data_IF_090900457216
#
_entry.id   IF_090900457216
#
_cell.length_a   1.000
_cell.length_b   1.000
_cell.length_c   1.000
_cell.angle_alpha   90.00
_cell.angle_beta   90.00
_cell.angle_gamma   90.00
#
_symmetry.space_group_name_H-M   'P 1'
#
loop_
_entity.id
_entity.type
_entity.pdbx_description
1 polymer ?
#
# COMPACT_ATOMS: atom_id res chain seq x y z
N UNK A 1 4.15 -0.08 -29.55
CA UNK A 1 3.66 0.47 -28.50
C UNK A 1 4.45 -0.08 -27.27
N UNK A 2 4.63 0.92 -25.70
CA UNK A 2 5.31 0.52 -24.65
C UNK A 2 4.59 1.49 -23.55
N UNK A 3 5.01 1.18 -22.42
CA UNK A 3 4.52 1.45 -21.18
C UNK A 3 5.42 0.62 -20.08
N UNK A 4 5.48 1.24 -18.38
CA UNK A 4 5.49 0.37 -17.93
C UNK A 4 4.44 0.16 -16.54
N UNK A 5 3.08 -0.53 -16.95
CA UNK A 5 2.41 -0.90 -15.96
C UNK A 5 2.51 -2.24 -15.52
N UNK A 6 3.06 -2.39 -14.22
CA UNK A 6 3.35 -3.54 -13.50
C UNK A 6 4.08 -3.89 -14.23
N UNK A 7 5.60 -3.62 -14.31
CA UNK A 7 7.01 -3.73 -14.79
C UNK A 7 6.94 -3.02 -16.47
N UNK A 8 8.29 -3.49 -16.98
CA UNK A 8 7.98 -3.01 -18.58
C UNK A 8 7.39 -3.44 -19.29
N UNK A 9 6.95 -3.03 -20.47
CA UNK A 9 6.20 -3.91 -21.42
C UNK A 9 6.36 -3.15 -22.83
N UNK A 10 6.55 -3.91 -23.61
CA UNK A 10 6.47 -3.57 -25.00
C UNK A 10 5.95 -4.25 -26.47
N UNK A 11 5.15 -3.66 -27.16
CA UNK A 11 4.66 -4.56 -28.31
C UNK A 11 5.26 -4.56 -29.46
N UNK A 12 5.61 -5.58 -30.11
CA UNK A 12 5.79 -5.72 -31.24
C UNK A 12 5.33 -6.05 -32.63
N UNK A 13 5.37 -5.98 -33.98
CA UNK A 13 4.44 -6.75 -35.07
C UNK A 13 5.37 -7.64 -35.06
N UNK A 14 4.70 -8.23 -36.25
CA UNK A 14 4.95 -9.81 -36.87
C UNK A 14 5.92 -9.68 -37.11
N UNK A 15 7.40 -10.54 -37.10
CA UNK A 15 8.69 -10.14 -37.86
C UNK A 15 9.86 -10.45 -36.64
N UNK A 16 10.80 -10.83 -37.19
CA UNK A 16 12.04 -10.74 -36.35
C UNK A 16 12.59 -9.80 -35.86
N UNK A 17 12.09 -9.55 -34.56
CA UNK A 17 12.96 -8.98 -33.42
C UNK A 17 12.90 -9.44 -32.04
N UNK A 18 14.08 -9.06 -31.54
CA UNK A 18 14.52 -9.32 -30.06
C UNK A 18 14.29 -8.16 -29.23
N UNK A 19 13.34 -8.68 -28.09
CA UNK A 19 13.23 -7.47 -27.09
C UNK A 19 14.49 -7.92 -25.62
N UNK A 20 14.59 -6.86 -25.23
CA UNK A 20 15.63 -7.20 -23.36
C UNK A 20 15.18 -5.83 -22.60
N UNK A 21 15.08 -6.24 -21.24
CA UNK A 21 14.76 -5.91 -19.93
C UNK A 21 15.98 -5.58 -19.39
N UNK A 22 16.41 -4.59 -19.13
CA UNK A 22 17.40 -4.06 -18.25
C UNK A 22 17.18 -3.73 -17.08
N UNK A 23 17.54 -3.65 -16.06
CA UNK A 23 17.79 -2.92 -14.50
C UNK A 23 19.31 -2.61 -14.52
N UNK A 24 18.96 -0.91 -14.81
CA UNK A 24 20.02 -0.17 -15.38
C UNK A 24 20.95 0.12 -13.63
N UNK A 25 20.49 0.28 -12.67
CA UNK A 25 20.84 0.54 -11.32
C UNK A 25 21.65 -0.77 -10.75
N UNK A 26 21.22 -1.80 -11.73
CA UNK A 26 21.79 -3.41 -10.84
C UNK A 26 22.54 -3.80 -12.05
N UNK A 27 22.60 -3.05 -13.26
CA UNK A 27 23.93 -3.41 -14.66
C UNK A 27 22.93 -4.96 -14.88
N UNK A 28 22.12 -4.90 -14.78
CA UNK A 28 21.07 -6.65 -15.04
C UNK A 28 20.40 -6.87 -16.39
N UNK A 29 20.39 -7.89 -17.23
CA UNK A 29 19.58 -8.14 -17.94
C UNK A 29 18.27 -9.11 -17.51
N UNK A 30 17.54 -8.00 -17.74
CA UNK A 30 15.95 -9.12 -16.64
C UNK A 30 15.56 -10.17 -17.80
N UNK A 31 15.31 -9.84 -19.22
CA UNK A 31 14.94 -10.44 -20.12
C UNK A 31 15.69 -10.36 -21.49
N UNK A 32 15.72 -11.12 -22.26
CA UNK A 32 16.19 -11.44 -23.35
C UNK A 32 15.55 -12.42 -24.56
N UNK A 33 15.06 -11.87 -25.46
CA UNK A 33 14.29 -13.01 -26.22
C UNK A 33 13.89 -12.72 -27.47
N UNK A 34 13.95 -13.58 -28.47
CA UNK A 34 12.74 -13.30 -29.98
C UNK A 34 11.71 -12.92 -29.48
N UNK A 35 11.15 -12.02 -29.95
CA UNK A 35 9.77 -12.07 -30.21
C UNK A 35 9.27 -11.79 -31.32
N UNK A 36 7.90 -11.83 -31.61
CA UNK A 36 7.01 -11.61 -33.10
C UNK A 36 5.43 -11.58 -32.80
N UNK A 37 5.13 -10.36 -33.64
CA UNK A 37 3.68 -10.22 -32.88
C UNK A 37 3.13 -10.08 -31.75
N UNK A 38 4.01 -10.09 -30.62
CA UNK A 38 3.28 -9.93 -29.40
C UNK A 38 3.91 -8.93 -28.22
N UNK A 39 2.72 -8.63 -27.33
CA UNK A 39 3.45 -7.94 -26.36
C UNK A 39 4.37 -8.66 -25.30
N UNK A 40 5.75 -8.33 -25.25
CA UNK A 40 6.08 -8.96 -24.13
C UNK A 40 5.94 -8.02 -22.78
N UNK A 41 6.29 -9.03 -21.98
CA UNK A 41 6.14 -8.14 -20.78
C UNK A 41 7.22 -8.58 -19.33
N UNK A 42 7.61 -7.89 -18.51
CA UNK A 42 8.42 -8.00 -18.04
C UNK A 42 8.30 -9.08 -16.24
N UNK A 43 8.94 -9.68 -15.83
CA UNK A 43 8.21 -10.51 -14.84
C UNK A 43 7.97 -9.57 -13.53
N UNK A 44 8.67 -8.50 -13.45
CA UNK A 44 9.17 -7.51 -12.03
C UNK A 44 7.83 -6.24 -12.46
N UNK A 45 7.27 -6.64 -11.27
CA UNK A 45 5.96 -5.51 -11.26
C UNK A 45 6.52 -4.49 -10.56
N UNK A 46 7.29 -4.59 -9.71
CA UNK A 46 7.49 -3.69 -8.82
C UNK A 46 8.53 -2.47 -9.67
N UNK A 47 8.98 -1.40 -8.76
CA UNK A 47 9.68 -0.03 -9.73
C UNK A 47 11.39 -1.21 -9.79
N UNK A 48 11.53 -0.57 -10.86
CA UNK A 48 12.77 -1.31 -11.17
C UNK A 48 13.24 0.24 -12.15
N UNK A 49 14.30 0.28 -12.28
CA UNK A 49 15.21 1.37 -13.52
C UNK A 49 14.96 0.33 -14.67
N UNK A 50 13.81 0.26 -15.22
CA UNK A 50 14.01 -0.29 -16.24
C UNK A 50 15.15 0.80 -18.05
N UNK A 51 14.96 0.08 -18.64
CA UNK A 51 15.80 0.06 -19.66
C UNK A 51 15.04 -1.07 -20.96
N UNK A 52 13.98 -0.59 -21.91
CA UNK A 52 13.05 -1.37 -22.76
C UNK A 52 14.64 -1.00 -23.69
N UNK A 53 15.00 -2.37 -24.85
CA UNK A 53 15.62 -1.94 -26.05
C UNK A 53 14.89 -3.11 -27.41
N UNK A 54 14.38 -2.87 -28.26
CA UNK A 54 14.12 -3.75 -29.31
C UNK A 54 15.09 -3.86 -30.12
N UNK A 55 15.58 -5.01 -30.92
CA UNK A 55 16.19 -5.05 -31.89
C UNK A 55 15.50 -5.88 -33.06
N UNK A 56 15.68 -5.15 -34.33
CA UNK A 56 15.03 -6.14 -35.45
C UNK A 56 16.34 -6.95 -36.52
N UNK A 57 16.36 -7.47 -37.06
CA UNK A 57 17.50 -8.44 -37.93
C UNK A 57 18.69 -8.03 -37.07
N UNK A 58 19.24 -8.18 -35.67
CA UNK A 58 20.28 -8.04 -35.21
C UNK A 58 20.70 -6.40 -34.76
N UNK A 59 19.83 -5.62 -35.19
CA UNK A 59 20.18 -3.73 -35.40
C UNK A 59 19.19 -3.19 -34.38
N UNK A 60 19.47 -2.78 -33.41
CA UNK A 60 19.09 -1.59 -32.63
C UNK A 60 18.14 -0.45 -32.87
N UNK A 61 16.61 -0.94 -32.99
CA UNK A 61 15.75 0.24 -33.49
C UNK A 61 15.02 1.20 -32.27
N UNK A 62 15.35 0.57 -31.07
CA UNK A 62 14.41 1.39 -30.02
C UNK A 62 14.86 0.92 -28.94
N UNK A 63 15.37 2.07 -28.34
CA UNK A 63 15.65 2.35 -26.47
C UNK A 63 14.82 3.07 -26.01
N UNK A 64 14.04 2.98 -24.36
CA UNK A 64 13.72 3.60 -23.68
C UNK A 64 14.37 3.04 -22.48
N UNK A 65 14.99 4.13 -21.81
CA UNK A 65 14.98 4.37 -20.58
C UNK A 65 13.61 4.93 -19.59
N UNK A 66 13.43 4.74 -18.35
CA UNK A 66 12.32 4.81 -17.54
C UNK A 66 12.37 5.85 -16.98
N UNK A 67 11.52 7.07 -17.28
CA UNK A 67 11.78 8.54 -16.72
C UNK A 67 9.93 8.66 -16.33
N UNK A 68 9.92 8.62 -15.16
CA UNK A 68 8.36 9.13 -14.60
C UNK A 68 8.22 10.71 -14.50
N UNK A 69 9.10 11.81 -14.67
CA UNK A 69 8.82 12.83 -14.51
C UNK A 69 7.83 13.62 -15.71
N UNK A 70 6.85 14.44 -14.62
CA UNK A 70 6.07 14.60 -15.55
C UNK A 70 4.90 13.54 -16.12
N UNK A 71 5.20 12.25 -16.08
CA UNK A 71 4.21 11.31 -16.57
C UNK A 71 3.14 10.88 -15.56
N UNK A 72 2.06 10.27 -15.58
CA UNK A 72 0.75 9.95 -15.00
C UNK A 72 1.37 8.42 -14.71
N UNK A 73 1.06 8.83 -13.49
CA UNK A 73 1.44 7.43 -12.59
C UNK A 73 0.82 7.03 -11.56
N UNK A 74 0.30 5.37 -11.45
CA UNK A 74 -0.67 4.92 -10.68
C UNK A 74 -0.17 4.28 -9.63
N UNK A 75 -0.61 4.29 -8.31
CA UNK A 75 -0.44 3.49 -7.39
C UNK A 75 -1.82 2.76 -6.79
N UNK A 76 -1.72 1.56 -6.77
CA UNK A 76 -3.09 1.01 -6.75
C UNK A 76 -2.87 0.00 -4.86
N UNK A 77 -3.80 0.40 -4.41
CA UNK A 77 -4.03 -0.07 -3.17
C UNK A 77 -4.62 -0.39 -2.99
N UNK A 78 -4.67 -1.91 -1.70
CA UNK A 78 -5.77 -3.05 -1.93
C UNK A 78 -7.12 -2.02 -0.60
N UNK A 79 -8.31 -2.71 -1.15
CA UNK A 79 -9.22 -2.82 -0.27
C UNK A 79 -9.57 -3.56 1.34
N UNK A 80 -10.16 -2.60 2.37
CA UNK A 80 -10.49 -3.58 3.04
C UNK A 80 -8.92 -4.02 4.37
N UNK A 81 -8.26 -3.17 4.13
CA UNK A 81 -6.53 -3.27 4.86
C UNK A 81 -6.15 -1.86 5.31
N UNK A 82 -6.88 -1.28 6.33
CA UNK A 82 -7.11 -0.23 7.05
C UNK A 82 -5.64 0.26 7.79
N UNK A 83 -4.81 -0.39 8.31
CA UNK A 83 -3.60 -0.59 9.34
C UNK A 83 -2.45 -0.59 7.98
N UNK A 84 -2.69 -1.38 6.83
CA UNK A 84 -1.26 -1.42 6.14
C UNK A 84 -1.22 -0.36 5.02
N UNK A 85 -2.23 0.27 4.66
CA UNK A 85 -2.96 1.11 3.84
C UNK A 85 -2.10 2.71 4.58
N UNK A 86 -2.18 2.59 6.30
CA UNK A 86 -2.16 4.11 6.59
C UNK A 86 -0.24 3.80 6.81
N UNK A 87 0.52 2.59 7.18
CA UNK A 87 1.70 2.64 6.97
C UNK A 87 2.29 2.73 5.46
N UNK A 88 1.85 2.25 4.61
CA UNK A 88 2.25 2.40 2.94
C UNK A 88 1.96 3.51 2.50
N UNK A 89 0.90 4.65 2.66
CA UNK A 89 0.43 5.95 2.05
C UNK A 89 1.58 6.74 2.33
N UNK A 90 2.47 6.83 3.14
CA UNK A 90 3.84 8.01 3.29
C UNK A 90 4.66 8.11 1.98
N UNK A 91 4.89 6.89 1.67
CA UNK A 91 5.79 6.73 0.48
C UNK A 91 5.55 6.72 -1.22
N UNK A 92 3.78 7.02 -1.36
CA UNK A 92 3.25 7.50 -1.98
C UNK A 92 3.48 9.24 -2.37
N UNK A 93 4.13 9.75 -1.54
CA UNK A 93 4.46 11.12 -1.75
C UNK A 93 6.08 11.25 -1.46
N UNK A 94 6.31 10.82 -1.02
CA UNK A 94 8.40 10.34 -1.22
C UNK A 94 8.31 9.94 -2.47
N UNK A 95 7.69 8.85 -3.29
CA UNK A 95 7.96 8.51 -4.63
C UNK A 95 7.84 9.93 -5.38
N UNK A 96 6.45 10.17 -5.21
CA UNK A 96 5.98 11.54 -6.69
C UNK A 96 6.77 12.53 -6.48
N UNK A 97 7.29 12.95 -5.00
CA UNK A 97 8.76 13.75 -4.91
C UNK A 97 10.18 13.07 -5.86
N UNK A 98 10.18 12.50 -5.29
CA UNK A 98 11.44 12.12 -5.62
C UNK A 98 11.78 11.88 -7.50
N UNK A 99 10.39 11.87 -8.23
CA UNK A 99 10.14 11.57 -9.79
C UNK A 99 9.65 12.34 -9.95
N UNK A 100 9.34 13.17 -9.23
CA UNK A 100 8.56 14.43 -10.20
C UNK A 100 7.20 14.23 -10.94
N UNK A 101 6.34 13.04 -10.85
CA UNK A 101 5.57 12.51 -11.39
C UNK A 101 3.78 13.14 -11.15
N UNK A 102 3.07 12.54 -11.97
CA UNK A 102 1.83 12.98 -11.78
C UNK A 102 0.83 11.77 -11.11
N UNK A 103 0.83 11.69 -10.15
CA UNK A 103 0.88 10.93 -8.77
C UNK A 103 -0.75 10.64 -9.00
N UNK A 104 -1.48 9.43 -9.31
CA UNK A 104 -2.68 8.71 -9.30
C UNK A 104 -2.77 7.71 -8.10
N UNK A 105 -3.60 7.68 -7.06
CA UNK A 105 -3.49 6.77 -6.12
C UNK A 105 -4.99 6.18 -6.32
N UNK A 106 -5.24 4.89 -6.44
CA UNK A 106 -6.61 4.10 -6.05
C UNK A 106 -6.45 3.23 -5.13
N UNK A 107 -7.89 3.96 -4.44
CA UNK A 107 -8.16 3.11 -3.06
C UNK A 107 -9.84 3.52 -2.70
N UNK A 108 -10.18 2.07 -1.61
CA UNK A 108 -11.48 2.60 -1.14
C UNK A 108 -11.82 4.15 -0.65
N UNK A 109 -13.15 4.47 -0.65
CA UNK A 109 -13.44 5.74 -0.69
C UNK A 109 -13.16 6.09 0.89
N UNK A 110 -13.30 5.36 1.82
CA UNK A 110 -13.36 5.68 3.19
C UNK A 110 -11.92 6.15 3.89
N UNK A 111 -10.96 5.18 3.20
CA UNK A 111 -9.53 5.77 2.95
C UNK A 111 -9.09 7.17 2.07
N UNK A 112 -9.67 7.15 1.47
CA UNK A 112 -9.71 8.90 0.72
C UNK A 112 -10.09 10.07 1.28
N UNK A 113 -11.30 9.61 1.70
CA UNK A 113 -11.66 10.47 2.66
C UNK A 113 -10.87 11.29 3.90
N UNK A 114 -9.97 10.04 4.75
CA UNK A 114 -9.32 10.12 5.77
C UNK A 114 -7.57 10.51 4.68
N UNK A 115 -6.66 10.26 4.03
CA UNK A 115 -5.92 10.46 3.35
C UNK A 115 -5.76 11.69 3.03
N UNK A 116 -6.54 12.34 2.28
CA UNK A 116 -6.71 13.07 1.04
C UNK A 116 -6.44 14.80 1.73
N UNK A 117 -6.50 14.87 2.76
CA UNK A 117 -6.69 16.16 3.11
C UNK A 117 -5.00 16.48 3.75
N UNK A 118 -4.69 15.19 3.87
CA UNK A 118 -3.13 15.20 4.69
C UNK A 118 -1.73 15.69 3.50
N UNK A 119 -2.57 15.14 2.04
CA UNK A 119 -1.78 15.09 0.63
C UNK A 119 -2.30 15.62 -0.80
N UNK A 120 -2.66 16.69 -0.76
CA UNK A 120 -3.34 17.69 -1.84
C UNK A 120 -2.58 17.44 -2.90
N UNK A 121 -1.74 17.31 -3.03
CA UNK A 121 -0.42 17.27 -4.49
C UNK A 121 -0.38 15.72 -4.76
N UNK A 122 -1.70 14.72 -4.35
CA UNK A 122 -1.97 13.53 -5.19
C UNK A 122 -3.07 13.21 -5.50
N UNK A 123 -3.20 13.44 -6.52
CA UNK A 123 -4.97 12.97 -7.17
C UNK A 123 -5.44 11.74 -6.46
N UNK A 124 -6.57 11.53 -5.49
CA UNK A 124 -6.84 9.92 -4.90
C UNK A 124 -8.20 9.76 -6.50
N UNK A 125 -8.27 8.46 -6.48
CA UNK A 125 -9.33 7.94 -7.34
C UNK A 125 -10.28 6.64 -6.61
N UNK A 126 -10.99 6.12 -6.95
CA UNK A 126 -11.75 4.93 -6.46
C UNK A 126 -11.16 3.65 -6.85
N UNK A 127 -11.06 2.80 -6.26
CA UNK A 127 -10.02 1.08 -6.43
C UNK A 127 -10.24 0.88 -7.49
N UNK A 128 -11.65 1.05 -8.49
CA UNK A 128 -12.05 0.62 -9.67
C UNK A 128 -11.54 1.53 -10.86
N UNK A 129 -11.23 2.97 -10.83
CA UNK A 129 -10.82 3.48 -11.83
C UNK A 129 -9.81 3.78 -12.07
N UNK A 130 -9.68 3.89 -12.88
CA UNK A 130 -7.72 4.05 -13.84
C UNK A 130 -7.90 5.24 -14.99
N UNK A 131 -6.84 6.11 -14.76
CA UNK A 131 -6.87 7.23 -15.74
C UNK A 131 -6.12 6.54 -16.65
N UNK A 132 -6.69 7.45 -17.96
CA UNK A 132 -6.61 7.12 -19.26
C UNK A 132 -4.66 7.75 -19.35
N UNK A 133 -3.86 7.22 -20.43
CA UNK A 133 -2.77 7.48 -20.50
C UNK A 133 -1.83 7.13 -19.63
N UNK A 134 -1.57 6.20 -18.62
CA UNK A 134 -0.85 5.89 -17.59
C UNK A 134 0.51 5.36 -18.52
N UNK A 135 1.61 5.75 -17.56
CA UNK A 135 2.49 5.47 -18.59
C UNK A 135 3.21 4.73 -17.24
N UNK A 136 3.23 4.25 -15.88
CA UNK A 136 3.48 3.43 -14.95
C UNK A 136 2.32 2.88 -14.01
N UNK A 137 2.43 1.92 -13.46
CA UNK A 137 2.11 1.20 -12.21
C UNK A 137 2.24 0.48 -12.13
N UNK A 138 2.12 0.23 -10.35
CA UNK A 138 2.47 -0.27 -9.17
C UNK A 138 1.00 -0.71 -8.38
N UNK A 139 1.43 -1.97 -8.10
CA UNK A 139 0.56 -2.78 -7.09
C UNK A 139 0.99 -2.77 -5.60
N UNK A 140 0.55 -1.70 -4.77
CA UNK A 140 0.90 -1.72 -3.12
C UNK A 140 -0.04 -2.61 -2.40
N UNK A 141 0.82 -4.12 -2.05
CA UNK A 141 -0.10 -5.56 -1.37
C UNK A 141 0.92 -5.96 -0.95
N UNK A 142 0.11 -6.80 0.01
CA UNK A 142 0.97 -8.57 0.61
C UNK A 142 0.75 -9.14 -0.27
N UNK A 143 2.10 -10.31 -1.12
CA UNK A 143 2.17 -10.84 -1.62
C UNK A 143 2.05 -12.30 -1.13
N UNK A 144 0.78 -13.32 -1.78
CA UNK A 144 1.54 -14.80 -0.79
C UNK A 144 1.36 -15.59 -3.02
N UNK A 145 2.35 -16.46 -2.81
CA UNK A 145 2.81 -17.08 -1.78
C UNK A 145 4.39 -16.66 -1.73
N UNK A 146 5.15 -17.60 -0.99
CA UNK A 146 6.66 -16.90 0.01
C UNK A 146 7.24 -16.80 -1.10
N UNK A 147 7.34 -17.34 -2.79
CA UNK A 147 8.25 -16.99 -3.79
C UNK A 147 8.07 -16.16 -4.89
N UNK A 148 6.73 -15.34 -4.78
CA UNK A 148 6.28 -14.06 -5.51
C UNK A 148 7.70 -13.15 -5.72
N UNK A 149 8.79 -13.56 -6.35
CA UNK A 149 9.18 -12.81 -6.73
C UNK A 149 8.99 -11.67 -7.88
N UNK A 150 8.12 -11.61 -8.05
CA UNK A 150 7.49 -10.95 -9.54
C UNK A 150 6.75 -9.55 -8.82
N UNK A 151 6.02 -9.49 -7.88
CA UNK A 151 5.34 -8.38 -7.50
C UNK A 151 5.81 -7.70 -5.98
N UNK A 152 7.12 -8.67 -4.89
CA UNK A 152 7.28 -7.92 -4.22
C UNK A 152 9.33 -8.13 -4.23
N UNK A 153 10.07 -7.04 -4.38
CA UNK A 153 11.45 -7.80 -4.10
C UNK A 153 12.35 -8.24 -2.87
N UNK A 154 11.42 -8.20 -1.74
CA UNK A 154 11.36 -9.02 -1.07
C UNK A 154 10.45 -9.53 0.38
N UNK A 155 10.49 -10.08 1.17
CA UNK A 155 9.06 -10.68 1.61
C UNK A 155 9.01 -10.02 2.91
N UNK A 156 7.71 -9.48 3.30
CA UNK A 156 7.32 -8.30 3.77
C UNK A 156 7.70 -9.07 5.17
N UNK A 157 7.71 -10.92 5.64
CA UNK A 157 7.64 -11.29 6.84
C UNK A 157 9.14 -11.32 7.16
N UNK A 158 10.13 -10.78 6.50
CA UNK A 158 11.48 -10.44 6.70
C UNK A 158 11.53 -9.22 6.97
N UNK A 159 11.19 -8.24 6.25
CA UNK A 159 11.54 -6.86 6.26
C UNK A 159 10.55 -6.09 7.15
N UNK A 160 9.57 -6.36 7.76
CA UNK A 160 8.50 -6.15 8.37
C UNK A 160 7.45 -5.11 7.01
N UNK A 161 6.50 -5.08 7.59
CA UNK A 161 4.89 -4.86 7.03
C UNK A 161 5.23 -3.54 6.14
N UNK A 162 5.20 -2.43 6.99
CA UNK A 162 5.76 -0.78 6.66
C UNK A 162 6.70 -0.89 6.00
N UNK A 163 8.00 -1.76 5.82
CA UNK A 163 9.11 -1.51 4.97
C UNK A 163 8.83 -2.15 3.76
N UNK A 164 7.38 -2.97 3.65
CA UNK A 164 7.37 -3.41 1.94
C UNK A 164 6.99 -2.63 0.99
N UNK A 165 6.63 -1.49 1.09
CA UNK A 165 6.10 -0.19 0.46
C UNK A 165 6.70 0.33 0.17
N UNK A 166 7.72 0.60 0.54
CA UNK A 166 9.07 1.21 -0.19
C UNK A 166 10.17 0.48 -0.73
N UNK A 167 10.05 -1.03 -0.82
CA UNK A 167 10.67 -1.76 -1.16
C UNK A 167 10.14 -1.96 -2.60
N UNK A 168 8.76 -1.96 -2.80
CA UNK A 168 7.85 -2.36 -4.14
C UNK A 168 8.57 -0.77 -4.92
N UNK A 169 8.60 0.27 -4.23
CA UNK A 169 8.59 1.48 -4.71
C UNK A 169 10.17 2.19 -5.39
N UNK A 170 10.71 1.15 -4.95
CA UNK A 170 12.64 1.00 -5.00
C UNK A 170 12.80 2.52 -3.81
N UNK A 171 12.38 2.60 -2.92
CA UNK A 171 12.66 4.26 -1.70
C UNK A 171 13.43 2.81 -0.83
N UNK A 172 14.44 4.08 0.28
CA UNK A 172 14.51 3.87 0.80
C UNK A 172 13.64 3.52 2.12
N UNK A 173 13.80 2.68 2.74
CA UNK A 173 12.80 1.93 4.02
C UNK A 173 12.82 3.12 5.55
N UNK A 174 12.89 4.30 5.30
CA UNK A 174 12.98 4.56 6.40
C UNK A 174 11.58 4.75 6.94
N UNK A 175 10.98 4.75 8.32
CA UNK A 175 10.24 4.79 9.12
C UNK A 175 9.22 6.52 8.62
N UNK A 176 8.43 5.98 8.67
CA UNK A 176 7.28 7.44 7.57
C UNK A 176 6.15 7.25 8.34
N UNK A 177 5.60 8.58 9.24
CA UNK A 177 4.36 8.84 9.57
C UNK A 177 3.20 9.16 8.76
N UNK A 178 2.26 8.94 8.46
CA UNK A 178 1.29 9.48 7.82
C UNK A 178 0.55 10.78 8.61
N UNK A 179 0.33 11.53 6.91
CA UNK A 179 -0.51 12.70 8.08
C UNK A 179 -1.87 12.77 7.64
N UNK A 180 -2.56 12.66 9.15
CA UNK A 180 -3.73 12.50 8.69
C UNK A 180 -4.49 13.35 9.55
N UNK A 181 -5.40 14.29 9.15
CA UNK A 181 -5.94 15.88 9.89
C UNK A 181 -7.76 15.59 9.91
N UNK A 182 -7.56 16.10 10.93
CA UNK A 182 -8.95 15.25 11.04
C UNK A 182 -9.82 16.54 11.29
N UNK A 183 -11.31 16.99 10.52
CA UNK A 183 -12.17 17.29 10.37
C UNK A 183 -12.31 18.47 11.55
N UNK A 184 -12.67 17.59 11.92
CA UNK A 184 -13.38 18.35 13.63
C UNK A 184 -12.46 18.29 14.68
N UNK A 185 -11.65 19.38 14.91
CA UNK A 185 -10.48 19.40 16.04
C UNK A 185 -11.03 19.24 17.28
N UNK A 186 -13.06 19.36 17.43
CA UNK A 186 -13.60 19.61 18.96
C UNK A 186 -13.49 18.47 19.95
N UNK A 187 -12.53 18.50 20.73
CA UNK A 187 -12.66 17.58 22.07
C UNK A 187 -13.92 17.51 22.46
N UNK A 188 -14.69 16.04 22.24
CA UNK A 188 -15.69 15.60 22.81
C UNK A 188 -15.70 14.94 24.36
N UNK A 189 -14.59 14.82 24.56
CA UNK A 189 -14.14 14.21 26.51
C UNK A 189 -13.35 15.12 26.29
N UNK A 190 -13.63 15.90 27.89
CA UNK A 190 -12.78 16.75 28.62
C UNK A 190 -11.97 15.74 29.50
N UNK A 191 -11.86 14.78 30.08
CA UNK A 191 -11.21 13.87 30.64
C UNK A 191 -10.41 13.53 30.07
N UNK A 192 -8.61 13.07 30.61
CA UNK A 192 -8.00 12.10 30.16
C UNK A 192 -8.22 10.43 29.56
N UNK A 193 -8.08 10.21 28.60
CA UNK A 193 -8.54 9.03 28.22
C UNK A 193 -7.79 8.59 27.33
N UNK A 194 -7.83 7.04 27.49
CA UNK A 194 -7.35 6.21 26.63
C UNK A 194 -8.25 4.72 25.25
N UNK A 195 -7.86 5.22 24.41
CA UNK A 195 -8.51 4.00 23.62
C UNK A 195 -8.21 3.23 23.29
N UNK A 196 -8.67 1.92 23.30
CA UNK A 196 -8.26 0.52 23.69
C UNK A 196 -9.14 -0.01 22.25
N UNK A 197 -8.35 -1.11 21.17
CA UNK A 197 -9.02 -1.61 19.88
C UNK A 197 -9.07 -3.67 20.48
N UNK A 198 -9.83 -3.98 21.04
CA UNK A 198 -9.29 -5.51 21.29
C UNK A 198 -9.44 -6.72 20.04
N UNK A 199 -10.55 -6.03 19.15
CA UNK A 199 -11.06 -6.72 18.06
C UNK A 199 -10.21 -6.98 17.29
N UNK A 200 -10.06 -8.08 16.82
CA UNK A 200 -9.39 -8.66 15.46
C UNK A 200 -9.89 -9.47 14.37
N UNK A 201 -9.52 -9.16 13.13
CA UNK A 201 -9.92 -9.87 11.85
C UNK A 201 -9.99 -11.50 11.84
N UNK A 202 -9.15 -11.60 12.65
CA UNK A 202 -8.81 -13.65 13.12
C UNK A 202 -8.84 -13.80 14.53
N UNK A 203 -9.06 -14.63 15.01
CA UNK A 203 -8.45 -14.91 16.29
C UNK A 203 -7.24 -15.72 16.93
N UNK A 204 -6.43 -15.65 15.68
CA UNK A 204 -4.54 -15.74 15.95
C UNK A 204 -4.53 -14.46 16.18
N UNK A 205 -5.21 -13.06 16.07
CA UNK A 205 -4.48 -11.76 15.94
C UNK A 205 -4.78 -11.41 17.05
N UNK A 206 -5.76 -11.97 17.89
CA UNK A 206 -6.21 -11.68 18.98
C UNK A 206 -5.45 -11.75 20.04
N UNK A 207 -5.07 -10.43 20.91
CA UNK A 207 -4.37 -11.24 22.40
C UNK A 207 -4.97 -12.02 23.41
N UNK A 208 -4.13 -13.41 23.27
CA UNK A 208 -4.95 -13.90 23.92
C UNK A 208 -4.20 -14.38 26.12
N UNK A 209 -4.27 -13.27 26.33
CA UNK A 209 -3.83 -13.02 27.44
C UNK A 209 -5.04 -13.13 28.39
N UNK A 210 -5.48 -14.09 29.00
CA UNK A 210 -6.71 -14.32 29.85
C UNK A 210 -6.90 -13.54 31.03
N UNK A 211 -6.02 -12.40 31.27
CA UNK A 211 -5.95 -11.20 32.26
C UNK A 211 -5.44 -10.17 31.62
N UNK A 212 -4.75 -10.46 30.13
CA UNK A 212 -4.00 -9.29 29.67
C UNK A 212 -5.33 -8.06 29.87
N UNK A 213 -6.22 -7.63 29.52
CA UNK A 213 -6.51 -6.76 29.10
C UNK A 213 -7.80 -6.24 30.17
N UNK A 214 -8.04 -7.23 31.41
CA UNK A 214 -8.40 -6.95 32.37
C UNK A 214 -7.65 -5.96 33.38
N UNK A 215 -6.00 -6.33 33.37
CA UNK A 215 -4.92 -5.89 34.16
C UNK A 215 -4.71 -4.40 33.01
N UNK A 216 -4.48 -4.58 32.09
CA UNK A 216 -4.20 -2.76 31.06
C UNK A 216 -5.48 -2.11 32.04
N UNK A 217 -7.00 -2.45 31.39
CA UNK A 217 -8.09 -1.99 31.85
C UNK A 217 -7.50 -1.01 33.51
N UNK A 218 -7.25 -1.62 34.20
CA UNK A 218 -7.33 -1.98 35.78
C UNK A 218 -6.11 -0.57 35.76
N UNK A 219 -5.17 -0.91 35.39
CA UNK A 219 -3.90 0.05 35.43
C UNK A 219 -3.93 1.66 35.30
N UNK A 220 -4.66 1.24 33.43
CA UNK A 220 -4.89 2.62 33.23
C UNK A 220 -5.87 3.51 33.78
N UNK A 221 -6.55 2.84 34.67
CA UNK A 221 -7.49 3.46 35.66
C UNK A 221 -7.27 4.52 36.86
N UNK A 222 -6.48 3.14 37.41
CA UNK A 222 -5.48 3.62 38.10
C UNK A 222 -4.34 4.88 38.18
N UNK A 223 -4.07 4.71 36.86
CA UNK A 223 -3.35 6.23 36.27
C UNK A 223 -4.85 7.76 36.33
N UNK A 224 -5.63 7.70 36.40
CA UNK A 224 -6.70 8.17 36.28
C UNK A 224 -7.15 8.36 34.85
N UNK A 225 -6.93 7.49 33.76
CA UNK A 225 -7.47 7.49 32.45
C UNK A 225 -8.84 6.80 32.56
N UNK A 226 -9.93 7.22 31.95
CA UNK A 226 -10.78 6.35 31.46
C UNK A 226 -10.02 5.87 30.06
N UNK A 227 -10.77 4.50 30.11
CA UNK A 227 -10.70 3.59 29.38
C UNK A 227 -11.70 2.89 28.48
N UNK A 228 -11.85 3.56 27.22
CA UNK A 228 -12.51 3.98 25.86
C UNK A 228 -12.36 2.56 24.88
N UNK A 229 -13.49 1.42 24.71
CA UNK A 229 -13.20 0.90 23.77
C UNK A 229 -14.01 1.06 22.27
N UNK A 230 -13.21 1.11 21.49
CA UNK A 230 -13.50 2.06 19.88
C UNK A 230 -13.34 0.87 18.83
N UNK A 231 -13.53 -0.40 19.40
CA UNK A 231 -14.04 -1.76 18.36
C UNK A 231 -15.04 -1.17 17.58
N UNK A 232 -14.96 -1.78 16.25
CA UNK A 232 -16.01 -2.01 15.08
C UNK A 232 -17.35 -2.40 15.34
N UNK A 233 -17.18 -3.31 16.11
CA UNK A 233 -18.08 -4.13 16.79
C UNK A 233 -18.03 -4.41 18.33
N UNK A 234 -19.32 -4.21 19.02
CA UNK A 234 -19.54 -4.18 20.59
C UNK A 234 -19.13 -6.07 20.32
N UNK A 235 -19.61 -6.78 21.77
CA UNK A 235 -19.44 -8.31 21.74
C UNK A 235 -19.69 -9.13 20.88
N UNK A 236 -19.09 -10.15 20.31
CA UNK A 236 -19.28 -11.08 19.59
C UNK A 236 -18.96 -12.04 19.21
N UNK A 237 -19.61 -13.09 19.22
CA UNK A 237 -18.94 -15.18 19.37
C UNK A 237 -19.89 -15.54 18.62
N UNK A 238 -19.44 -15.55 17.18
CA UNK A 238 -19.99 -16.52 15.86
C UNK A 238 -18.88 -17.23 15.63
N UNK A 239 -18.60 -18.52 14.94
CA UNK A 239 -18.32 -18.99 14.01
C UNK A 239 -16.70 -19.30 14.72
N UNK A 240 -15.21 -19.22 13.72
CA UNK A 240 -13.76 -19.43 14.03
C UNK A 240 -13.43 -17.99 15.40
N UNK A 241 -14.43 -17.03 15.53
CA UNK A 241 -14.23 -15.40 16.09
C UNK A 241 -15.26 -15.06 17.05
N UNK A 242 -14.39 -15.05 18.11
CA UNK A 242 -15.18 -13.97 19.26
C UNK A 242 -14.27 -12.72 19.64
N UNK A 243 -14.97 -11.90 20.32
CA UNK A 243 -14.63 -10.27 20.75
C UNK A 243 -15.29 -10.22 21.94
N UNK A 244 -14.93 -9.80 22.69
CA UNK A 244 -15.23 -9.05 24.30
C UNK A 244 -14.88 -7.53 24.38
N UNK A 245 -15.74 -7.03 24.63
CA UNK A 245 -15.20 -5.71 25.32
C UNK A 245 -14.15 -5.58 26.94
N UNK A 246 -13.44 -5.27 26.72
CA UNK A 246 -12.83 -5.96 28.40
C UNK A 246 -13.40 -4.95 29.26
N UNK A 247 -13.69 -6.13 30.90
CA UNK A 247 -13.70 -5.90 31.51
C UNK A 247 -13.52 -4.44 32.18
N UNK A 248 -14.73 -3.50 32.31
CA UNK A 248 -14.14 -1.99 33.10
C UNK A 248 -13.86 -1.00 31.86
N UNK A 249 -13.44 -1.69 30.93
CA UNK A 249 -13.83 -0.20 29.43
C UNK A 249 -15.46 0.18 29.19
N UNK A 250 -15.24 1.15 28.76
CA UNK A 250 -16.49 1.88 28.40
C UNK A 250 -16.63 1.61 26.82
N UNK A 251 -17.77 1.31 26.36
CA UNK A 251 -18.67 1.27 25.25
C UNK A 251 -18.56 2.42 24.52
N UNK A 252 -17.59 2.16 23.21
CA UNK A 252 -17.65 3.30 22.84
C UNK A 252 -17.44 3.04 20.98
N UNK A 253 -17.61 1.21 21.25
CA UNK A 253 -18.01 0.65 19.90
C UNK A 253 -19.01 1.13 19.03
N UNK A 254 -18.68 0.40 17.44
CA UNK A 254 -20.11 0.58 16.58
C UNK A 254 -19.41 0.70 15.39
N UNK A 255 -20.48 1.30 14.27
CA UNK A 255 -19.79 1.61 12.49
C UNK A 255 -19.87 2.84 12.57
N UNK A 256 -18.79 3.45 13.14
CA UNK A 256 -18.90 5.03 13.12
C UNK A 256 -17.78 5.61 11.96
N UNK A 257 -18.10 6.68 10.93
CA UNK A 257 -17.09 7.08 10.24
C UNK A 257 -15.60 7.29 10.22
N UNK A 258 -14.46 6.77 10.05
CA UNK A 258 -13.40 6.98 10.45
C UNK A 258 -12.94 8.26 10.69
N UNK A 259 -13.78 9.71 10.22
CA UNK A 259 -13.30 10.58 10.65
C UNK A 259 -13.35 10.94 11.92
N UNK A 260 -14.58 10.29 12.36
CA UNK A 260 -15.14 10.51 14.24
C UNK A 260 -14.10 9.91 14.94
N UNK A 261 -13.06 8.81 14.40
CA UNK A 261 -12.18 8.02 15.58
C UNK A 261 -10.83 8.81 15.43
N UNK A 262 -10.42 9.68 14.38
CA UNK A 262 -9.56 10.31 14.83
C UNK A 262 -9.60 11.57 15.33
#
# INVERSE_FOLDING_TARGET
RFDFNYGARVEVPAGDYRVRFLDREACLTLYDAAASGVLVTSSKKYFVDFRIEVYEKGKLIFAHDLNLEGKKVLLKFPVGILGDILAWFPYAEIFRKKHKCELYCAMAEDMIEIIKPGYPEIKFIKAEERPEGLYASYYMGIFFPCDDREHQPVDFRVVGLHKNAPCILGLKADEQRIKLLPKNKTRRIKEPYVCIAAQASSQAKYWNNGRGWLNVVKHLKELGYRVLCIDRENNYGMGSRYNIIPYGAEDFTGRRPLQERI
#
